data_IF_518848109537
#
_entry.id   IF_518848109537
#
_cell.length_a   1.000
_cell.length_b   1.000
_cell.length_c   1.000
_cell.angle_alpha   90.00
_cell.angle_beta   90.00
_cell.angle_gamma   90.00
#
_symmetry.space_group_name_H-M   'P 1'
#
loop_
_entity.id
_entity.type
_entity.pdbx_description
1 polymer ?
#
# COMPACT_ATOMS: atom_id res chain seq x y z
N UNK A 1 6.53 -8.94 -5.93
CA UNK A 1 7.75 -9.98 -5.66
C UNK A 1 7.32 -11.26 -5.34
N UNK A 2 6.33 -11.49 -4.41
CA UNK A 2 5.99 -12.60 -3.57
C UNK A 2 5.60 -13.22 -4.36
N UNK A 3 4.51 -13.59 -5.53
CA UNK A 3 3.78 -13.93 -6.00
C UNK A 3 4.11 -14.65 -7.11
N UNK A 4 5.54 -14.70 -7.21
CA UNK A 4 6.19 -14.77 -8.26
C UNK A 4 7.28 -16.06 -8.27
N UNK A 5 7.49 -16.39 -6.43
CA UNK A 5 8.35 -17.24 -6.24
C UNK A 5 7.56 -18.41 -6.02
N UNK A 6 6.33 -18.67 -6.59
CA UNK A 6 5.44 -19.92 -6.40
C UNK A 6 5.43 -21.48 -7.94
N UNK A 7 6.40 -20.50 -8.47
CA UNK A 7 6.37 -21.00 -9.63
C UNK A 7 7.50 -21.64 -10.20
N UNK A 8 8.81 -21.01 -9.47
CA UNK A 8 10.20 -21.38 -10.07
C UNK A 8 11.31 -21.91 -9.29
N UNK A 9 11.39 -23.02 -8.79
CA UNK A 9 12.46 -23.33 -8.41
C UNK A 9 13.47 -24.26 -8.54
N UNK A 10 14.58 -23.97 -9.06
CA UNK A 10 15.45 -25.02 -9.62
C UNK A 10 16.87 -24.57 -9.03
N UNK A 11 17.15 -25.29 -7.96
CA UNK A 11 18.76 -25.02 -7.07
C UNK A 11 19.81 -25.18 -8.08
N UNK A 12 21.12 -24.37 -7.89
CA UNK A 12 22.68 -24.69 -7.83
C UNK A 12 22.92 -23.80 -6.34
N UNK A 13 24.07 -24.19 -5.80
CA UNK A 13 24.61 -23.78 -4.97
C UNK A 13 25.94 -23.85 -5.33
N UNK A 14 26.73 -22.71 -5.32
CA UNK A 14 28.29 -23.17 -4.84
C UNK A 14 28.75 -21.55 -5.48
N UNK A 15 30.05 -21.77 -4.32
CA UNK A 15 31.36 -21.86 -3.19
C UNK A 15 32.10 -21.01 -2.74
N UNK A 16 31.92 -20.78 -1.38
CA UNK A 16 32.60 -19.84 -0.63
C UNK A 16 34.42 -20.55 -0.64
N UNK A 17 35.41 -20.37 -0.99
CA UNK A 17 36.62 -20.76 -0.57
C UNK A 17 37.66 -20.02 -0.01
N UNK A 18 38.25 -20.44 1.51
CA UNK A 18 39.08 -19.52 1.80
C UNK A 18 40.44 -20.07 1.59
N UNK A 19 41.30 -18.94 1.65
CA UNK A 19 42.86 -18.52 1.56
C UNK A 19 43.46 -18.67 2.49
N UNK A 20 45.01 -19.30 2.81
CA UNK A 20 45.65 -19.81 3.69
C UNK A 20 46.55 -18.71 4.17
N UNK A 21 47.15 -19.14 5.83
CA UNK A 21 48.15 -17.89 6.27
C UNK A 21 49.48 -18.31 5.97
N UNK A 22 50.08 -17.13 6.39
CA UNK A 22 51.68 -17.29 6.32
C UNK A 22 52.09 -15.77 5.64
N UNK A 23 52.73 -15.46 6.71
CA UNK A 23 53.82 -14.52 7.17
C UNK A 23 54.28 -13.37 7.98
N UNK A 24 54.37 -14.12 9.19
CA UNK A 24 54.96 -12.85 10.43
C UNK A 24 56.09 -11.91 9.54
N UNK A 25 55.84 -10.74 9.66
CA UNK A 25 57.32 -10.32 9.93
C UNK A 25 57.30 -8.99 10.33
N UNK A 26 57.92 -9.19 10.92
CA UNK A 26 58.33 -8.20 12.85
C UNK A 26 58.86 -6.93 12.28
N UNK A 27 58.34 -5.89 12.55
CA UNK A 27 58.79 -4.82 12.74
C UNK A 27 58.56 -4.30 14.39
N UNK A 28 59.81 -3.25 14.70
CA UNK A 28 60.53 -3.12 16.03
C UNK A 28 58.76 -2.58 16.46
N UNK A 29 58.08 -2.05 17.49
CA UNK A 29 57.27 -1.38 18.22
C UNK A 29 58.52 -0.34 18.60
N UNK A 30 57.93 0.35 18.33
CA UNK A 30 58.92 1.88 18.91
C UNK A 30 57.59 2.43 19.56
N UNK A 31 58.18 2.12 20.99
CA UNK A 31 57.20 2.34 21.98
C UNK A 31 57.49 4.48 22.57
N UNK A 32 57.16 5.01 21.43
CA UNK A 32 56.74 6.35 21.72
C UNK A 32 56.05 6.36 22.88
N UNK A 33 56.91 6.80 23.60
CA UNK A 33 56.31 7.45 25.48
C UNK A 33 55.78 8.36 24.98
N UNK A 34 54.28 8.78 25.12
CA UNK A 34 53.35 9.10 24.79
C UNK A 34 53.34 10.41 25.88
N UNK A 35 53.64 11.07 26.14
CA UNK A 35 53.81 12.31 27.71
C UNK A 35 52.50 13.02 27.71
N UNK A 36 51.55 12.19 28.27
CA UNK A 36 50.51 13.07 29.11
C UNK A 36 50.61 13.84 29.80
N UNK A 37 51.48 15.07 29.51
CA UNK A 37 51.39 16.25 30.34
C UNK A 37 50.99 16.72 29.69
N UNK A 38 49.98 17.48 29.88
CA UNK A 38 49.14 18.89 29.38
C UNK A 38 47.77 19.13 29.42
N UNK A 39 47.03 19.61 30.23
CA UNK A 39 46.41 20.91 30.49
C UNK A 39 44.69 20.40 30.53
N UNK A 40 44.52 20.09 31.53
CA UNK A 40 42.71 19.84 31.88
C UNK A 40 41.77 20.80 31.17
N UNK A 41 41.88 21.28 29.69
CA UNK A 41 40.60 22.13 29.13
C UNK A 41 40.21 21.41 28.11
N UNK A 42 40.96 19.83 27.76
CA UNK A 42 40.20 19.04 26.42
C UNK A 42 38.82 18.17 26.70
N UNK A 43 38.06 18.39 28.37
CA UNK A 43 36.49 18.04 28.36
C UNK A 43 36.05 19.13 27.65
N UNK A 44 35.98 20.02 28.56
CA UNK A 44 35.20 21.13 28.56
C UNK A 44 34.34 22.06 27.06
N UNK A 45 35.79 21.87 26.11
CA UNK A 45 35.25 22.08 24.52
C UNK A 45 34.50 20.84 23.89
N UNK A 46 34.94 19.37 24.43
CA UNK A 46 33.84 18.34 24.03
C UNK A 46 32.87 18.55 24.32
N UNK A 47 32.16 19.01 25.80
CA UNK A 47 31.48 18.67 26.40
C UNK A 47 29.97 19.89 26.03
N UNK A 48 30.90 21.35 25.83
CA UNK A 48 30.39 22.42 24.51
C UNK A 48 29.91 21.93 23.11
N UNK A 49 30.35 21.08 22.26
CA UNK A 49 30.20 20.69 21.03
C UNK A 49 28.98 19.72 21.61
N UNK A 50 28.92 18.50 22.28
CA UNK A 50 28.25 17.93 22.85
C UNK A 50 26.99 18.09 23.06
N UNK A 51 27.03 19.38 24.05
CA UNK A 51 25.09 20.00 24.25
C UNK A 51 24.89 20.83 23.45
N UNK A 52 25.91 21.66 22.48
CA UNK A 52 25.23 22.14 21.43
C UNK A 52 24.80 21.48 20.46
N UNK A 53 25.40 19.94 19.92
CA UNK A 53 24.19 19.10 19.21
C UNK A 53 23.30 18.49 19.75
N UNK A 54 23.25 18.06 21.00
CA UNK A 54 22.43 17.83 21.94
C UNK A 54 21.06 19.05 22.00
N UNK A 55 21.29 20.19 22.06
CA UNK A 55 20.36 21.17 21.99
C UNK A 55 19.81 21.60 20.27
N UNK A 56 20.89 21.24 19.26
CA UNK A 56 20.26 21.53 17.96
C UNK A 56 19.65 20.23 17.61
N UNK A 57 19.76 19.13 18.02
CA UNK A 57 18.61 18.40 17.85
C UNK A 57 17.44 17.97 18.72
N UNK A 58 17.55 18.67 20.06
CA UNK A 58 15.67 18.92 20.45
C UNK A 58 15.61 20.01 19.45
N UNK A 59 15.70 20.84 19.44
CA UNK A 59 15.33 21.87 18.50
C UNK A 59 14.72 21.45 16.72
N UNK A 60 15.85 20.69 16.23
CA UNK A 60 15.35 20.03 15.27
C UNK A 60 13.77 19.09 15.33
N UNK A 61 13.81 18.49 16.42
CA UNK A 61 12.90 17.37 16.82
C UNK A 61 11.14 18.36 17.53
N UNK A 62 11.54 19.47 18.30
CA UNK A 62 10.51 20.14 18.17
C UNK A 62 9.85 20.77 17.25
N UNK A 63 10.73 21.43 16.18
CA UNK A 63 10.78 22.01 15.10
C UNK A 63 9.61 21.30 14.54
N UNK A 64 10.17 19.98 13.82
CA UNK A 64 9.60 19.07 13.46
C UNK A 64 8.48 18.68 13.70
N UNK A 65 8.21 18.13 15.07
CA UNK A 65 6.45 18.12 16.23
C UNK A 65 5.73 19.15 16.30
N UNK A 66 6.07 20.13 15.93
CA UNK A 66 4.98 21.63 15.90
C UNK A 66 4.88 21.71 14.29
N UNK A 67 5.91 21.55 12.89
CA UNK A 67 5.24 21.66 12.17
C UNK A 67 4.29 20.95 11.40
N UNK A 68 4.26 19.71 11.46
CA UNK A 68 3.15 18.45 11.68
C UNK A 68 2.64 18.42 12.52
N UNK A 69 2.54 19.01 14.04
CA UNK A 69 1.05 19.91 14.17
C UNK A 69 0.07 20.42 13.59
N UNK A 70 0.71 21.72 13.50
CA UNK A 70 0.61 22.70 12.72
C UNK A 70 -0.25 22.18 11.20
N UNK A 71 0.49 21.58 10.97
CA UNK A 71 -0.48 20.96 9.69
C UNK A 71 -1.83 19.82 9.59
N UNK A 72 -1.31 19.07 11.20
CA UNK A 72 -2.54 18.20 10.94
C UNK A 72 -3.35 18.84 11.94
N UNK A 73 -3.49 20.01 12.64
CA UNK A 73 -4.85 20.69 12.90
C UNK A 73 -6.02 20.81 11.87
N UNK A 74 -6.19 20.78 10.53
CA UNK A 74 -6.90 20.89 9.93
C UNK A 74 -7.45 19.90 9.05
N UNK A 75 -6.95 18.66 9.75
CA UNK A 75 -7.17 16.96 8.73
C UNK A 75 -8.58 16.59 9.96
N UNK A 76 -9.52 16.32 8.90
CA UNK A 76 -10.65 15.75 8.95
C UNK A 76 -10.57 14.75 9.16
N UNK A 77 -11.26 13.89 10.51
CA UNK A 77 -11.58 12.29 10.25
C UNK A 77 -12.41 11.84 9.05
N UNK A 78 -11.64 11.01 8.45
CA UNK A 78 -12.50 10.16 7.48
C UNK A 78 -13.79 9.45 7.80
N UNK A 79 -14.59 9.57 6.85
CA UNK A 79 -16.06 8.45 7.55
C UNK A 79 -15.59 6.92 7.69
N UNK A 80 -15.63 6.59 8.84
CA UNK A 80 -15.04 4.87 9.44
C UNK A 80 -15.82 4.34 8.15
N UNK A 81 -15.32 3.46 7.70
CA UNK A 81 -16.18 2.08 6.87
C UNK A 81 -15.23 0.68 6.94
N UNK A 82 -16.44 -0.30 6.83
CA UNK A 82 -16.04 -1.48 6.83
C UNK A 82 -16.26 -2.41 5.88
N UNK A 83 -16.12 -3.58 5.63
CA UNK A 83 -16.75 -4.81 4.49
C UNK A 83 -17.46 -5.64 5.63
N UNK A 84 -18.45 -6.11 4.92
CA UNK A 84 -19.58 -6.73 5.83
C UNK A 84 -19.60 -7.98 4.43
N UNK A 85 -18.77 -8.76 4.73
CA UNK A 85 -18.80 -10.38 4.15
C UNK A 85 -20.03 -10.94 3.44
N UNK A 86 -20.42 -11.21 2.41
CA UNK A 86 -21.51 -11.40 1.91
C UNK A 86 -21.51 -13.48 1.40
N UNK A 87 -21.53 -14.17 2.97
CA UNK A 87 -21.20 -15.53 3.41
C UNK A 87 -22.88 -16.35 2.55
N UNK A 88 -23.48 -15.27 2.04
CA UNK A 88 -24.44 -16.44 1.65
C UNK A 88 -24.64 -16.12 0.53
N UNK A 89 -23.44 -15.29 -0.30
CA UNK A 89 -23.32 -15.61 -2.23
C UNK A 89 -22.82 -16.74 -2.08
N UNK A 90 -23.20 -16.51 -3.45
CA UNK A 90 -22.69 -18.57 -4.47
C UNK A 90 -21.70 -18.14 -4.38
N UNK A 91 -21.08 -19.76 -3.84
CA UNK A 91 -19.52 -20.54 -3.80
C UNK A 91 -18.94 -19.12 -3.21
N UNK A 92 -19.40 -18.89 -2.24
CA UNK A 92 -18.51 -17.87 -1.19
C UNK A 92 -17.81 -18.65 -0.02
N UNK A 93 -16.24 -18.03 -0.46
CA UNK A 93 -15.27 -18.51 0.65
C UNK A 93 -14.01 -17.58 0.81
N UNK A 94 -13.20 -17.68 1.98
CA UNK A 94 -12.47 -16.81 2.18
C UNK A 94 -11.09 -17.33 1.51
N UNK A 95 -10.63 -16.54 1.28
CA UNK A 95 -8.88 -16.28 0.35
C UNK A 95 -8.39 -16.81 1.45
N UNK A 96 -7.17 -17.02 2.09
CA UNK A 96 -6.00 -17.49 2.61
C UNK A 96 -5.00 -16.52 2.12
N UNK A 97 -4.61 -15.26 3.14
CA UNK A 97 -3.22 -14.41 3.09
C UNK A 97 -1.78 -14.93 3.78
N UNK A 98 -1.43 -15.70 2.55
CA UNK A 98 -0.01 -16.58 3.58
C UNK A 98 0.82 -15.55 3.76
N UNK A 99 1.08 -15.80 4.76
CA UNK A 99 2.15 -15.47 6.01
C UNK A 99 3.18 -14.82 5.17
N UNK A 100 3.95 -15.20 4.05
CA UNK A 100 5.16 -14.67 2.98
C UNK A 100 4.09 -13.20 2.32
N UNK A 101 2.84 -13.40 1.86
CA UNK A 101 2.67 -12.41 1.39
C UNK A 101 2.37 -11.23 2.15
N UNK A 102 1.50 -11.22 3.53
CA UNK A 102 1.71 -10.87 4.80
C UNK A 102 3.00 -10.09 5.03
N UNK A 103 4.00 -10.86 5.64
CA UNK A 103 5.38 -10.06 5.71
C UNK A 103 5.87 -9.50 4.50
N UNK A 104 5.81 -9.38 3.52
CA UNK A 104 5.65 -8.37 2.29
C UNK A 104 4.90 -6.87 2.13
N UNK A 105 3.80 -7.23 2.44
CA UNK A 105 2.60 -6.13 2.15
C UNK A 105 3.01 -5.32 3.37
N UNK A 106 3.32 -6.44 4.84
CA UNK A 106 2.95 -5.72 6.00
C UNK A 106 1.74 -4.22 6.43
N UNK A 107 0.79 -5.43 6.30
CA UNK A 107 -0.63 -5.08 6.62
C UNK A 107 -0.81 -5.18 7.71
N UNK A 108 -1.70 -4.38 8.86
CA UNK A 108 -1.61 -4.95 9.85
C UNK A 108 -3.34 -5.55 10.23
N UNK A 109 -4.43 -5.27 9.53
CA UNK A 109 -5.28 -5.99 9.45
C UNK A 109 -5.51 -6.16 7.58
N UNK A 110 -6.18 -7.77 7.17
CA UNK A 110 -6.22 -7.82 5.78
C UNK A 110 -6.77 -9.60 5.83
N UNK A 111 -7.66 -8.95 4.77
CA UNK A 111 -9.24 -10.46 4.48
C UNK A 111 -9.30 -10.64 3.40
N UNK A 112 -9.22 -11.65 2.46
CA UNK A 112 -10.04 -11.74 1.18
C UNK A 112 -10.98 -12.47 0.85
N UNK A 113 -11.91 -12.46 0.35
CA UNK A 113 -12.79 -13.42 -0.31
C UNK A 113 -13.19 -13.50 -1.58
N UNK A 114 -13.34 -14.85 -2.11
CA UNK A 114 -13.74 -14.85 -3.23
C UNK A 114 -15.72 -15.73 -3.46
N UNK A 115 -16.29 -14.94 -4.23
CA UNK A 115 -17.51 -15.68 -4.68
C UNK A 115 -17.85 -15.69 -6.43
N UNK A 116 -19.32 -15.85 -6.59
CA UNK A 116 -19.67 -16.04 -8.11
C UNK A 116 -20.79 -14.32 -8.01
N UNK A 117 -20.70 -13.23 -8.80
CA UNK A 117 -21.94 -12.77 -9.40
C UNK A 117 -22.75 -13.02 -10.24
N UNK A 118 -23.78 -13.01 -10.75
CA UNK A 118 -24.47 -13.55 -11.14
C UNK A 118 -25.01 -11.55 -12.29
N UNK A 119 -24.86 -12.21 -13.63
CA UNK A 119 -25.17 -10.90 -14.25
C UNK A 119 -26.79 -10.52 -14.13
N UNK A 120 -27.14 -9.47 -14.09
CA UNK A 120 -28.94 -9.26 -14.60
C UNK A 120 -29.42 -9.18 -15.48
N UNK A 121 -28.28 -9.42 -16.29
CA UNK A 121 -28.67 -8.85 -18.15
C UNK A 121 -29.22 -10.56 -18.60
N UNK A 122 -30.10 -10.55 -19.23
CA UNK A 122 -30.62 -11.62 -19.99
C UNK A 122 -30.32 -11.98 -20.91
N UNK A 123 -28.76 -12.93 -20.53
CA UNK A 123 -28.31 -13.43 -21.50
C UNK A 123 -28.81 -14.73 -21.13
N UNK A 124 -29.01 -15.88 -22.09
CA UNK A 124 -29.68 -17.12 -22.52
C UNK A 124 -29.05 -18.04 -21.10
N UNK A 125 -27.72 -17.90 -21.01
CA UNK A 125 -27.09 -18.54 -19.96
C UNK A 125 -26.43 -17.93 -18.85
N UNK A 126 -26.16 -18.46 -17.53
CA UNK A 126 -25.57 -17.42 -16.92
C UNK A 126 -24.07 -17.16 -16.94
N UNK A 127 -23.32 -16.54 -17.19
CA UNK A 127 -21.77 -15.91 -17.10
C UNK A 127 -21.47 -16.48 -16.21
N UNK A 128 -20.64 -17.51 -15.61
CA UNK A 128 -20.00 -17.27 -14.29
C UNK A 128 -18.89 -16.09 -13.86
N UNK A 129 -19.40 -15.47 -13.55
CA UNK A 129 -18.53 -14.25 -13.19
C UNK A 129 -17.47 -14.39 -12.17
N UNK A 130 -16.13 -14.63 -11.70
CA UNK A 130 -16.06 -14.65 -10.51
C UNK A 130 -15.18 -13.27 -9.71
N UNK A 131 -16.09 -12.80 -8.41
CA UNK A 131 -15.56 -11.94 -8.02
C UNK A 131 -14.83 -12.05 -6.82
N UNK A 132 -13.74 -11.30 -6.69
CA UNK A 132 -12.55 -11.71 -5.46
C UNK A 132 -12.50 -10.36 -4.92
N UNK A 133 -12.56 -9.94 -3.80
CA UNK A 133 -12.76 -8.64 -3.13
C UNK A 133 -11.41 -8.90 -1.89
N UNK A 134 -10.18 -7.97 -1.73
CA UNK A 134 -9.51 -7.89 -0.75
C UNK A 134 -9.51 -6.77 -0.18
N UNK A 135 -9.92 -6.64 1.50
CA UNK A 135 -9.55 -5.63 1.97
C UNK A 135 -8.31 -5.84 2.79
N UNK A 136 -7.12 -4.78 2.85
CA UNK A 136 -6.58 -4.19 3.95
C UNK A 136 -6.18 -2.73 4.47
N UNK A 137 -5.65 -3.03 5.95
CA UNK A 137 -5.74 -1.83 6.34
C UNK A 137 -4.23 -1.41 6.83
N UNK A 138 -3.76 -0.82 6.69
CA UNK A 138 -2.52 0.10 7.84
C UNK A 138 -2.48 0.86 8.67
N UNK A 139 -2.40 0.66 10.04
CA UNK A 139 -2.77 1.67 10.93
C UNK A 139 -1.44 3.26 11.09
N UNK A 140 -1.72 3.84 11.54
CA UNK A 140 -0.90 5.16 11.45
C UNK A 140 0.97 4.89 11.98
N UNK A 141 1.45 5.04 11.15
CA UNK A 141 2.76 5.20 11.35
C UNK A 141 3.84 4.59 10.35
N UNK A 142 5.01 4.18 10.70
CA UNK A 142 6.33 4.52 9.59
C UNK A 142 5.99 4.45 8.39
N UNK A 143 5.41 3.57 7.69
CA UNK A 143 5.32 3.20 6.27
C UNK A 143 3.89 3.18 5.64
N UNK A 144 2.77 3.50 5.91
CA UNK A 144 1.77 2.83 6.05
C UNK A 144 0.91 3.12 4.45
N UNK A 145 1.27 4.42 4.32
CA UNK A 145 0.89 5.47 2.51
C UNK A 145 1.47 5.01 1.66
N UNK A 146 2.99 4.52 1.99
CA UNK A 146 4.28 3.70 0.88
C UNK A 146 3.56 2.03 0.85
N UNK A 147 3.31 1.67 1.63
CA UNK A 147 2.88 0.18 1.08
C UNK A 147 1.67 0.02 0.63
N UNK A 148 0.54 0.94 1.21
CA UNK A 148 -0.63 0.70 0.51
C UNK A 148 -0.24 0.79 -1.07
N UNK A 149 0.64 2.23 -1.48
CA UNK A 149 0.53 2.40 -2.64
C UNK A 149 1.51 1.61 -3.82
N UNK A 150 2.22 0.68 -2.69
CA UNK A 150 2.16 -0.54 -3.52
C UNK A 150 1.58 -2.09 -3.96
N UNK A 151 0.54 -1.58 -2.92
CA UNK A 151 -0.55 -2.21 -3.15
C UNK A 151 -1.97 -2.34 -4.07
N UNK A 152 -1.15 -2.06 -5.46
CA UNK A 152 -1.81 -1.49 -7.05
C UNK A 152 -2.29 -2.56 -7.77
N UNK A 153 -3.47 -2.70 -8.07
CA UNK A 153 -3.79 -3.97 -9.41
C UNK A 153 -2.40 -4.05 -10.32
N UNK A 154 -2.20 -2.67 -10.67
CA UNK A 154 -1.84 -2.59 -11.56
C UNK A 154 -0.12 -2.69 -11.77
N UNK A 155 0.34 -3.05 -10.29
CA UNK A 155 1.96 -3.35 -9.81
C UNK A 155 1.41 -5.14 -10.25
N UNK A 156 0.44 -5.46 -8.90
CA UNK A 156 0.68 -6.82 -8.49
C UNK A 156 -0.01 -8.03 -9.42
N UNK A 157 -0.65 -7.59 -9.88
CA UNK A 157 -1.51 -8.43 -11.34
C UNK A 157 -0.45 -8.87 -12.66
N UNK A 158 0.17 -7.77 -12.85
CA UNK A 158 1.29 -7.88 -13.77
C UNK A 158 2.20 -9.49 -13.39
N UNK A 159 2.64 -9.21 -12.07
CA UNK A 159 3.72 -9.42 -11.48
C UNK A 159 3.11 -11.33 -11.34
N UNK A 160 2.25 -11.70 -11.45
CA UNK A 160 1.22 -12.89 -11.52
C UNK A 160 0.76 -13.21 -12.93
N UNK A 161 0.97 -12.55 -14.48
CA UNK A 161 1.20 -13.31 -15.42
C UNK A 161 -0.58 -12.75 -16.32
N UNK A 162 -0.60 -11.40 -15.45
CA UNK A 162 -1.88 -10.53 -16.35
C UNK A 162 -0.98 -9.63 -17.21
N UNK A 163 -1.81 -9.22 -18.51
CA UNK A 163 -1.15 -7.74 -19.02
C UNK A 163 -2.16 -7.31 -19.26
N UNK A 164 -2.14 -5.71 -18.57
CA UNK A 164 -3.22 -4.31 -18.58
C UNK A 164 -3.60 -3.98 -20.02
N UNK A 165 -4.21 -4.18 -20.29
CA UNK A 165 -5.18 -3.59 -21.23
C UNK A 165 -5.43 -2.34 -21.43
N UNK A 166 -6.09 -1.88 -20.25
CA UNK A 166 -7.16 -0.48 -20.04
C UNK A 166 -6.70 0.22 -18.84
N UNK A 167 -6.76 1.23 -18.67
CA UNK A 167 -6.92 2.00 -17.44
C UNK A 167 -7.68 2.92 -17.41
N UNK A 168 -8.79 2.93 -17.04
CA UNK A 168 -10.22 3.51 -17.02
C UNK A 168 -10.18 4.72 -16.07
N UNK A 169 -9.29 5.30 -15.81
CA UNK A 169 -9.33 6.48 -14.80
C UNK A 169 -10.07 6.43 -13.23
N UNK A 170 -10.60 7.09 -12.53
CA UNK A 170 -11.55 6.97 -11.82
C UNK A 170 -12.49 7.20 -11.26
N UNK A 171 -13.48 6.52 -10.53
CA UNK A 171 -15.19 6.96 -10.59
C UNK A 171 -15.79 7.14 -9.31
N UNK A 172 -16.51 7.99 -9.01
CA UNK A 172 -16.64 7.93 -7.61
C UNK A 172 -18.01 6.95 -7.79
N UNK A 173 -18.44 6.25 -6.74
CA UNK A 173 -19.53 4.89 -6.50
C UNK A 173 -20.10 5.39 -4.95
N UNK A 174 -21.39 5.86 -5.10
CA UNK A 174 -22.12 5.84 -3.88
C UNK A 174 -22.61 4.62 -2.98
N UNK A 175 -21.96 4.84 -1.88
CA UNK A 175 -22.29 3.63 -0.70
C UNK A 175 -23.62 3.40 -0.06
N UNK A 176 -23.48 5.21 0.57
CA UNK A 176 -24.98 5.23 1.79
C UNK A 176 -24.70 6.44 2.16
N UNK A 177 -25.82 7.04 1.80
CA UNK A 177 -26.19 9.12 1.71
C UNK A 177 -25.12 9.47 0.75
N UNK A 178 -24.71 10.48 1.57
CA UNK A 178 -23.86 11.00 0.99
C UNK A 178 -22.43 10.82 1.12
N UNK A 179 -21.96 9.90 1.37
CA UNK A 179 -20.87 8.88 1.50
C UNK A 179 -20.55 8.37 0.38
N UNK A 180 -19.28 8.25 -0.59
CA UNK A 180 -18.62 8.12 -1.52
C UNK A 180 -17.65 7.27 -1.83
N UNK A 181 -17.40 6.72 -2.26
CA UNK A 181 -15.82 5.39 -2.61
C UNK A 181 -15.52 5.99 -3.86
N UNK A 182 -14.24 6.55 -4.12
CA UNK A 182 -13.32 6.63 -5.51
C UNK A 182 -12.78 5.24 -5.65
N UNK A 183 -13.07 4.70 -6.88
CA UNK A 183 -12.21 3.69 -7.24
C UNK A 183 -11.48 3.94 -8.96
N UNK A 184 -10.69 3.66 -9.11
CA UNK A 184 -9.58 3.55 -10.29
C UNK A 184 -9.49 2.23 -10.67
N UNK A 185 -10.09 2.18 -12.71
CA UNK A 185 -10.46 0.79 -13.01
C UNK A 185 -9.18 0.50 -14.25
N UNK A 186 -8.87 -0.75 -14.08
CA UNK A 186 -8.48 -1.13 -14.11
C UNK A 186 -9.05 -2.27 -15.51
N UNK A 187 -8.36 -2.93 -16.81
CA UNK A 187 -8.35 -3.85 -17.67
C UNK A 187 -7.22 -4.65 -17.44
N UNK A 188 -7.68 -5.95 -17.63
CA UNK A 188 -6.23 -7.38 -17.58
C UNK A 188 -6.73 -7.99 -18.59
N UNK A 189 -5.52 -8.72 -19.24
CA UNK A 189 -5.94 -10.07 -19.80
C UNK A 189 -4.88 -10.73 -19.54
N UNK A 190 -5.10 -12.33 -19.60
CA UNK A 190 -4.46 -12.93 -19.03
C UNK A 190 -4.54 -14.50 -20.14
N UNK A 191 -3.64 -14.92 -21.13
CA UNK A 191 -3.97 -16.24 -21.75
C UNK A 191 -3.18 -17.64 -21.30
N UNK A 192 -3.15 -18.51 -21.20
CA UNK A 192 -2.87 -20.04 -20.66
C UNK A 192 -2.79 -20.47 -22.69
N UNK A 193 -1.78 -21.58 -22.77
CA UNK A 193 -1.51 -21.99 -23.92
C UNK A 193 -2.40 -23.13 -23.59
N UNK A 194 -3.17 -22.70 -24.67
CA UNK A 194 -4.42 -23.94 -25.18
C UNK A 194 -5.52 -23.52 -24.55
N UNK A 195 -5.73 -22.66 -23.64
CA UNK A 195 -6.85 -22.18 -23.49
C UNK A 195 -8.11 -20.60 -23.79
N UNK A 196 -8.18 -20.49 -23.91
CA UNK A 196 -9.65 -19.14 -24.62
C UNK A 196 -8.79 -17.70 -23.27
N UNK A 197 -9.05 -16.80 -23.50
CA UNK A 197 -8.18 -15.47 -22.89
C UNK A 197 -8.70 -15.44 -21.47
N UNK A 198 -8.20 -15.37 -20.37
CA UNK A 198 -9.53 -14.29 -19.44
C UNK A 198 -9.17 -13.03 -19.28
N UNK A 199 -10.32 -12.27 -19.24
CA UNK A 199 -10.55 -11.47 -18.75
C UNK A 199 -10.51 -10.53 -17.73
N UNK A 200 -10.09 -9.57 -16.54
CA UNK A 200 -10.15 -9.28 -15.22
C UNK A 200 -9.99 -7.70 -15.77
N UNK A 201 -11.32 -7.28 -14.30
CA UNK A 201 -11.73 -6.10 -14.47
C UNK A 201 -11.37 -5.57 -12.85
N UNK A 202 -10.39 -5.24 -12.68
CA UNK A 202 -9.99 -5.06 -10.91
C UNK A 202 -10.22 -3.01 -10.61
N UNK A 203 -10.80 -3.06 -9.36
CA UNK A 203 -11.30 -1.70 -8.93
C UNK A 203 -10.82 -1.79 -7.93
N UNK A 204 -9.97 -0.41 -7.74
CA UNK A 204 -8.97 0.00 -6.68
C UNK A 204 -9.18 1.07 -5.69
N UNK A 205 -9.56 1.18 -4.60
CA UNK A 205 -9.81 2.77 -3.43
C UNK A 205 -8.88 2.36 -2.53
N UNK A 206 -8.45 3.67 -2.43
CA UNK A 206 -7.32 3.69 -1.24
C UNK A 206 -7.23 4.86 0.03
N UNK A 207 -8.72 4.90 1.09
CA UNK A 207 -8.71 5.67 1.63
C UNK A 207 -7.57 5.70 2.37
N UNK A 208 -7.28 6.81 3.31
CA UNK A 208 -7.04 7.41 4.72
C UNK A 208 -7.92 7.70 5.83
N UNK A 209 -7.18 7.51 6.86
CA UNK A 209 -8.14 7.38 8.01
C UNK A 209 -8.29 9.00 8.42
N UNK A 210 -7.44 10.27 7.71
CA UNK A 210 -7.57 11.32 7.86
C UNK A 210 -6.88 11.87 6.83
N UNK A 211 -7.63 12.77 6.21
CA UNK A 211 -7.43 14.03 4.85
C UNK A 211 -7.96 15.38 5.31
N UNK A 212 -7.43 16.15 4.69
CA UNK A 212 -7.66 17.47 4.67
C UNK A 212 -9.20 17.72 3.94
N UNK A 213 -9.51 18.83 5.04
CA UNK A 213 -11.03 19.34 4.51
C UNK A 213 -11.36 19.30 2.80
N UNK A 214 -10.59 20.46 2.28
CA UNK A 214 -10.56 20.75 0.87
C UNK A 214 -10.11 19.57 0.33
N UNK A 215 -9.42 18.42 0.51
CA UNK A 215 -10.03 17.43 -0.15
C UNK A 215 -11.16 16.51 -0.43
N UNK A 216 -11.44 16.31 1.09
CA UNK A 216 -13.17 16.00 1.15
C UNK A 216 -14.40 16.97 -0.16
N UNK A 217 -13.88 17.83 0.28
CA UNK A 217 -15.10 18.68 -0.80
C UNK A 217 -15.16 18.83 -1.98
N UNK A 218 -13.96 18.70 -2.47
CA UNK A 218 -13.36 18.68 -4.33
C UNK A 218 -13.36 17.02 -4.61
N UNK A 219 -14.40 16.13 -4.43
CA UNK A 219 -14.64 14.93 -5.25
C UNK A 219 -14.86 15.36 -6.85
N UNK A 220 -15.30 16.35 -7.07
CA UNK A 220 -14.97 16.78 -8.73
C UNK A 220 -14.13 17.42 -8.85
N UNK A 221 -13.19 16.50 -9.79
CA UNK A 221 -12.38 16.68 -10.62
C UNK A 221 -11.04 18.08 -10.07
N UNK A 222 -9.72 16.86 -9.98
CA UNK A 222 -8.50 17.40 -9.69
C UNK A 222 -8.19 16.72 -7.90
N UNK A 223 -9.45 16.38 -7.36
CA UNK A 223 -8.62 15.96 -6.22
C UNK A 223 -7.47 14.95 -5.86
N UNK A 224 -6.21 15.35 -5.77
CA UNK A 224 -4.98 14.32 -5.67
C UNK A 224 -5.25 13.68 -4.24
N UNK A 225 -6.26 12.88 -3.54
CA UNK A 225 -6.21 11.76 -3.31
C UNK A 225 -5.54 10.18 -3.69
N UNK A 226 -5.19 9.64 -2.84
CA UNK A 226 -4.22 8.38 -3.36
C UNK A 226 -4.50 7.64 -4.17
N UNK A 227 -5.79 8.12 -4.77
CA UNK A 227 -6.57 7.26 -5.65
C UNK A 227 -6.59 7.24 -6.85
N UNK A 228 -5.00 8.42 -7.22
CA UNK A 228 -4.36 8.75 -8.60
C UNK A 228 -3.53 7.90 -8.92
N UNK A 229 -3.12 8.51 -10.43
CA UNK A 229 -1.65 8.08 -10.60
C UNK A 229 -0.94 7.31 -9.40
N UNK A 230 -0.29 6.19 -9.91
CA UNK A 230 1.03 5.69 -9.71
C UNK A 230 2.03 6.85 -9.02
N UNK A 231 2.53 6.63 -7.60
CA UNK A 231 3.99 7.50 -7.03
C UNK A 231 5.39 7.13 -7.91
N UNK A 232 5.39 8.02 -8.35
CA UNK A 232 7.05 7.92 -8.88
C UNK A 232 7.71 7.83 -7.66
N UNK A 233 7.47 8.22 -6.43
CA UNK A 233 8.47 8.56 -5.46
C UNK A 233 9.82 9.47 -5.34
N UNK A 234 9.51 10.24 -6.51
CA UNK A 234 10.83 11.07 -6.93
C UNK A 234 10.90 11.87 -5.74
N UNK A 235 12.09 12.71 -5.77
CA UNK A 235 12.76 13.58 -4.80
C UNK A 235 11.84 14.64 -4.84
N UNK A 236 11.29 14.88 -5.51
CA UNK A 236 10.31 16.49 -5.82
C UNK A 236 8.74 15.59 -5.28
N UNK A 237 8.47 14.66 -5.26
CA UNK A 237 7.14 14.21 -4.95
C UNK A 237 7.20 13.77 -2.88
N UNK A 238 8.54 13.78 -2.68
CA UNK A 238 8.79 13.55 -1.31
C UNK A 238 8.99 14.64 -0.48
N UNK A 239 9.55 15.93 -1.36
CA UNK A 239 9.65 17.23 -1.04
C UNK A 239 8.26 17.68 -0.38
N UNK A 240 7.68 17.35 -1.55
CA UNK A 240 6.44 17.76 -1.86
C UNK A 240 5.13 17.53 -1.22
N UNK A 241 5.75 15.81 -0.44
CA UNK A 241 4.52 15.13 0.81
C UNK A 241 4.70 16.07 1.95
N UNK A 242 6.11 16.05 2.36
CA UNK A 242 6.67 16.90 3.57
C UNK A 242 6.02 18.22 3.63
N UNK A 243 6.69 19.18 2.34
CA UNK A 243 5.65 20.40 1.93
C UNK A 243 4.36 19.90 2.22
N UNK A 244 3.27 19.55 2.55
CA UNK A 244 1.96 18.94 2.54
C UNK A 244 1.68 18.79 3.85
N UNK A 245 2.78 18.44 4.61
CA UNK A 245 2.59 18.00 5.70
C UNK A 245 1.83 16.58 6.13
N UNK A 246 1.93 15.94 5.09
CA UNK A 246 1.00 14.46 4.53
C UNK A 246 1.75 13.13 5.39
N UNK A 247 1.18 12.92 7.00
CA UNK A 247 2.04 12.09 7.31
C UNK A 247 1.37 10.35 6.83
N UNK A 248 2.39 9.08 7.41
CA UNK A 248 1.69 8.55 7.73
C UNK A 248 0.22 7.93 8.45
N UNK A 249 -1.04 8.43 8.36
CA UNK A 249 -2.34 8.48 8.71
C UNK A 249 -3.26 7.63 9.36
N UNK A 250 -2.88 6.33 8.26
CA UNK A 250 -3.22 4.98 8.36
C UNK A 250 -4.07 5.06 7.27
N UNK A 251 -4.14 4.35 6.62
CA UNK A 251 -4.70 3.98 5.50
C UNK A 251 -5.54 2.35 5.20
N UNK A 252 -6.34 2.44 4.35
CA UNK A 252 -7.31 1.10 4.36
C UNK A 252 -7.55 1.66 2.56
N UNK A 253 -7.21 -0.13 1.98
CA UNK A 253 -7.49 -0.26 0.75
C UNK A 253 -8.68 -1.56 0.48
N UNK A 254 -9.53 -1.29 -0.35
CA UNK A 254 -10.62 -2.47 -1.09
C UNK A 254 -10.31 -2.70 -2.66
N UNK A 255 -9.97 -3.58 -2.99
CA UNK A 255 -9.92 -3.89 -4.29
C UNK A 255 -10.84 -5.33 -4.52
N UNK A 256 -11.56 -4.86 -5.02
CA UNK A 256 -13.08 -5.82 -6.11
C UNK A 256 -11.79 -6.17 -7.87
N UNK A 257 -12.01 -7.39 -8.06
CA UNK A 257 -11.62 -7.85 -9.29
C UNK A 257 -13.03 -8.88 -9.51
N UNK A 258 -13.04 -8.55 -10.68
CA UNK A 258 -14.07 -9.24 -11.21
C UNK A 258 -13.67 -10.02 -12.68
N UNK A 259 -13.14 -11.13 -13.07
CA UNK A 259 -12.96 -12.33 -13.74
C UNK A 259 -13.94 -13.38 -14.71
N UNK A 260 -13.42 -13.35 -15.62
CA UNK A 260 -14.77 -14.25 -16.65
C UNK A 260 -13.39 -15.08 -17.54
N UNK A 261 -14.06 -15.84 -18.17
CA UNK A 261 -13.31 -16.80 -19.08
C UNK A 261 -14.00 -16.23 -20.54
N UNK A 262 -14.93 -15.38 -20.67
CA UNK A 262 -15.83 -14.63 -21.34
C UNK A 262 -15.78 -12.46 -21.48
N UNK A 263 -15.88 -12.53 -22.49
CA UNK A 263 -15.49 -11.02 -22.55
C UNK A 263 -17.26 -10.43 -21.78
N UNK A 264 -16.55 -9.24 -21.05
CA UNK A 264 -17.69 -8.54 -20.80
C UNK A 264 -17.22 -7.55 -20.64
N UNK A 265 -18.17 -6.07 -20.63
CA UNK A 265 -17.68 -4.66 -20.93
C UNK A 265 -17.62 -3.98 -19.67
N UNK A 266 -16.66 -2.71 -19.42
CA UNK A 266 -15.96 -2.35 -18.76
C UNK A 266 -17.51 -1.69 -17.74
N UNK A 267 -18.67 -1.30 -18.53
CA UNK A 267 -19.68 -1.13 -18.16
C UNK A 267 -20.65 -1.92 -17.38
N UNK A 268 -20.76 -3.25 -17.64
CA UNK A 268 -20.89 -4.33 -16.82
C UNK A 268 -19.91 -4.78 -15.75
N UNK A 269 -18.49 -4.66 -15.72
CA UNK A 269 -17.66 -4.49 -14.51
C UNK A 269 -18.37 -3.48 -13.81
N UNK A 270 -18.61 -1.91 -14.20
CA UNK A 270 -19.24 -1.25 -13.16
C UNK A 270 -20.04 -1.35 -12.74
N UNK A 271 -21.38 -2.11 -13.52
CA UNK A 271 -22.33 -2.11 -12.49
C UNK A 271 -22.22 -3.60 -11.59
N UNK A 272 -21.81 -4.69 -11.88
CA UNK A 272 -20.82 -5.42 -10.72
C UNK A 272 -20.45 -4.67 -9.43
N UNK A 273 -19.31 -3.66 -9.76
CA UNK A 273 -19.04 -3.04 -9.00
C UNK A 273 -19.90 -2.30 -8.02
N UNK A 274 -20.90 -1.40 -8.56
CA UNK A 274 -22.32 -0.44 -8.18
C UNK A 274 -22.48 -1.77 -6.93
N UNK A 275 -23.26 -2.95 -7.22
CA UNK A 275 -23.98 -3.62 -6.34
C UNK A 275 -23.45 -3.81 -5.22
N UNK A 276 -21.94 -4.62 -5.85
CA UNK A 276 -20.85 -5.26 -4.47
C UNK A 276 -20.77 -4.09 -3.02
N UNK A 277 -20.50 -3.08 -4.14
CA UNK A 277 -19.80 -1.95 -2.74
C UNK A 277 -21.36 -1.39 -2.14
N UNK A 278 -22.51 -1.14 -2.80
CA UNK A 278 -23.49 -1.33 -1.70
C UNK A 278 -24.11 -2.17 -1.15
N UNK A 279 -23.90 -3.51 -1.34
CA UNK A 279 -24.46 -4.27 0.06
C UNK A 279 -22.96 -5.04 0.35
N UNK A 280 -22.02 -4.66 0.16
CA UNK A 280 -20.35 -5.07 1.27
C UNK A 280 -20.10 -4.09 2.26
N UNK A 281 -19.82 -2.49 1.74
CA UNK A 281 -19.53 -1.57 2.21
C UNK A 281 -20.70 -0.84 3.18
N UNK A 282 -19.95 -0.84 4.39
CA UNK A 282 -20.89 -0.86 5.75
C UNK A 282 -20.28 0.16 6.39
N UNK A 283 -21.06 1.41 6.98
CA UNK A 283 -20.24 2.74 7.40
C UNK A 283 -20.10 2.06 9.18
N UNK A 284 -18.93 2.40 9.79
CA UNK A 284 -18.83 2.12 11.02
C UNK A 284 -19.60 3.22 11.52
N UNK A 285 -20.34 2.79 13.12
CA UNK A 285 -20.93 4.00 13.45
C UNK A 285 -19.69 4.52 14.82
N UNK A 286 -19.57 5.74 15.19
CA UNK A 286 -18.12 6.35 15.97
C UNK A 286 -18.79 6.03 17.13
N UNK A 287 -18.36 4.65 17.76
CA UNK A 287 -18.18 4.07 19.28
C UNK A 287 -17.66 2.86 19.48
N UNK A 288 -18.01 2.06 17.95
CA UNK A 288 -17.33 0.39 18.71
C UNK A 288 -15.81 0.80 18.13
N UNK A 289 -14.90 0.89 19.09
CA UNK A 289 -13.26 -0.15 18.91
C UNK A 289 -13.31 -1.29 19.30
#
# INVERSE_FOLDING_TARGET
MALAYLLGKSHRNAGFQPVPPGMASSLPISQTRCLLEGSGKMPQLRIRYLAAALCWLLLVEVGTAAWYRAHERNLVRGIPWSVRWPEQAPNFHQLKIDQEIRAVLRFDDGKGAAWMVTSPVNRSEPNAISCLLYVFRWNPGKNSALLANLHRPDVCLPASGWIKTADDGVRSYPVSGSFELSFRHFEFQRTFEGSAPQIAHAFYCLSEDRASSGSMSRAGTNSRGMFGSSSEWTRAERIRTVLEGRRHLGQQVIEALFVSNEPFSAAEAESYLRDVIHNVVVLRQPGNR
#
